data_IF_569478516199
#
_entry.id   IF_569478516199
#
_cell.length_a   1.000
_cell.length_b   1.000
_cell.length_c   1.000
_cell.angle_alpha   90.00
_cell.angle_beta   90.00
_cell.angle_gamma   90.00
#
_symmetry.space_group_name_H-M   'P 1'
#
loop_
_entity.id
_entity.type
_entity.pdbx_description
1 polymer ?
#
# COMPACT_ATOMS: atom_id res chain seq x y z
N UNK A 1 -43.33 16.65 22.02
CA UNK A 1 -44.22 15.22 22.34
C UNK A 1 -43.77 15.39 20.05
N UNK A 2 -43.29 13.85 20.26
CA UNK A 2 -42.40 13.94 18.67
C UNK A 2 -41.86 14.82 17.91
N UNK A 3 -40.62 14.60 17.58
CA UNK A 3 -40.23 13.35 16.63
C UNK A 3 -38.70 13.74 17.12
N UNK A 4 -37.77 12.61 17.29
CA UNK A 4 -36.73 11.97 17.28
C UNK A 4 -37.05 11.19 16.56
N UNK A 5 -36.85 11.62 15.24
CA UNK A 5 -36.58 10.48 14.08
C UNK A 5 -35.24 10.20 13.17
N UNK A 6 -34.15 9.88 13.63
CA UNK A 6 -33.82 8.92 12.48
C UNK A 6 -32.63 9.50 11.16
N UNK A 7 -31.24 9.96 11.88
CA UNK A 7 -30.40 9.56 11.16
C UNK A 7 -29.91 8.50 10.90
N UNK A 8 -30.37 7.63 10.30
CA UNK A 8 -29.97 6.70 9.59
C UNK A 8 -29.06 6.93 8.67
N UNK A 9 -27.73 7.21 8.77
CA UNK A 9 -26.42 7.20 8.18
C UNK A 9 -26.45 5.72 7.01
N UNK A 10 -27.04 6.14 5.88
CA UNK A 10 -26.68 5.46 4.66
C UNK A 10 -25.35 4.88 4.62
N UNK A 11 -25.17 3.70 5.43
CA UNK A 11 -23.72 3.21 5.08
C UNK A 11 -23.52 2.21 3.47
N UNK A 12 -24.38 2.46 2.53
CA UNK A 12 -23.81 2.09 1.37
C UNK A 12 -22.71 2.18 0.72
N UNK A 13 -21.51 1.46 0.90
CA UNK A 13 -20.76 1.43 -0.47
C UNK A 13 -19.35 2.34 0.48
N UNK A 14 -19.07 2.03 1.56
CA UNK A 14 -17.77 2.83 2.14
C UNK A 14 -16.56 1.54 2.13
N UNK A 15 -15.47 2.21 1.36
CA UNK A 15 -14.21 1.65 1.25
C UNK A 15 -13.13 2.82 2.38
N UNK A 16 -12.99 1.93 3.21
CA UNK A 16 -12.18 2.42 4.38
C UNK A 16 -11.04 2.77 4.25
N UNK A 17 -10.05 3.79 5.39
CA UNK A 17 -8.43 3.80 5.41
C UNK A 17 -8.68 2.88 7.06
N UNK A 18 -7.97 2.33 7.76
CA UNK A 18 -8.41 2.43 9.35
C UNK A 18 -6.75 2.29 9.32
N UNK A 19 -6.24 3.29 10.69
CA UNK A 19 -5.18 3.24 11.19
C UNK A 19 -4.87 2.04 12.17
N UNK A 20 -4.53 1.46 12.06
CA UNK A 20 -3.81 0.12 13.30
C UNK A 20 -3.02 0.37 13.94
N UNK A 21 -3.08 0.49 15.51
CA UNK A 21 -1.83 0.51 16.31
C UNK A 21 -1.27 -0.98 16.46
N UNK A 22 0.16 -0.64 16.14
CA UNK A 22 0.86 -1.77 16.56
C UNK A 22 0.84 -1.86 18.08
N UNK A 23 0.13 -3.05 18.87
CA UNK A 23 0.48 -2.97 20.13
C UNK A 23 1.87 -2.87 20.66
N UNK A 24 2.41 -2.01 21.67
CA UNK A 24 3.80 -1.86 22.39
C UNK A 24 3.75 -2.96 23.00
N UNK A 25 4.90 -3.88 22.35
CA UNK A 25 5.36 -5.06 23.30
C UNK A 25 5.13 -5.71 24.15
N UNK A 26 4.53 -6.69 24.16
CA UNK A 26 4.64 -7.80 25.12
C UNK A 26 5.72 -8.52 25.29
N UNK A 27 6.75 -7.89 25.78
CA UNK A 27 8.25 -8.54 25.71
C UNK A 27 8.12 -9.76 26.81
N UNK A 28 7.89 -10.87 26.07
CA UNK A 28 8.11 -12.00 27.35
C UNK A 28 9.56 -12.66 27.49
N UNK A 29 9.79 -11.66 28.72
CA UNK A 29 11.14 -12.03 29.39
C UNK A 29 10.78 -13.46 29.92
N UNK A 30 11.21 -14.84 29.46
CA UNK A 30 11.54 -16.11 29.46
C UNK A 30 13.34 -15.67 30.12
N UNK A 31 13.28 -15.62 31.82
CA UNK A 31 14.05 -15.59 32.43
C UNK A 31 15.06 -17.12 32.63
N UNK A 32 16.51 -17.53 31.59
CA UNK A 32 16.94 -18.67 31.27
C UNK A 32 18.36 -17.97 30.73
N UNK A 33 19.22 -18.27 31.70
CA UNK A 33 20.47 -18.37 31.68
C UNK A 33 21.27 -18.60 30.40
N UNK A 34 22.23 -17.79 29.68
CA UNK A 34 23.21 -17.69 28.74
C UNK A 34 22.85 -17.70 27.23
N UNK A 35 24.19 -17.01 26.67
CA UNK A 35 23.76 -17.00 25.38
C UNK A 35 22.49 -16.25 23.72
N UNK A 36 23.40 -15.54 23.32
CA UNK A 36 22.55 -14.96 22.49
C UNK A 36 20.90 -14.40 22.06
N UNK A 37 20.48 -13.70 22.87
CA UNK A 37 18.75 -13.41 22.82
C UNK A 37 18.50 -13.00 20.96
N UNK A 38 18.01 -14.36 20.13
CA UNK A 38 17.11 -13.62 19.43
C UNK A 38 15.98 -13.96 20.17
N UNK A 39 15.84 -12.29 20.00
CA UNK A 39 14.07 -11.64 20.64
C UNK A 39 13.18 -11.62 19.32
N UNK A 40 12.43 -12.70 19.38
CA UNK A 40 11.58 -13.09 18.01
C UNK A 40 10.83 -11.44 17.97
N UNK A 41 10.97 -11.25 16.76
CA UNK A 41 9.52 -9.77 16.41
C UNK A 41 8.79 -10.06 15.85
N UNK A 42 7.52 -10.03 16.98
CA UNK A 42 6.53 -9.93 16.61
C UNK A 42 5.27 -8.48 16.34
N UNK A 43 4.29 -8.72 15.59
CA UNK A 43 4.25 -7.40 14.71
C UNK A 43 2.68 -8.29 15.18
N UNK A 44 1.22 -7.39 15.26
CA UNK A 44 0.03 -8.08 15.56
C UNK A 44 -0.69 -6.97 15.49
N UNK A 45 -2.05 -6.41 15.03
CA UNK A 45 -2.59 -5.36 14.89
C UNK A 45 -2.81 -4.96 16.53
N UNK A 46 -2.92 -3.77 16.32
CA UNK A 46 -3.87 -2.88 17.74
C UNK A 46 -4.94 -2.59 17.59
N UNK A 47 -5.70 -1.87 18.16
CA UNK A 47 -6.92 -0.90 17.99
C UNK A 47 -6.97 -0.27 17.22
N UNK A 48 -7.77 -0.25 16.25
CA UNK A 48 -8.78 0.78 15.30
C UNK A 48 -9.64 2.03 16.01
N UNK A 49 -8.58 2.85 15.59
CA UNK A 49 -9.68 4.47 16.27
C UNK A 49 -10.69 5.06 15.31
N UNK A 50 -11.78 5.05 15.91
CA UNK A 50 -12.54 5.65 15.01
C UNK A 50 -13.02 6.94 14.15
N UNK A 51 -11.79 7.75 14.84
CA UNK A 51 -11.23 9.00 14.08
C UNK A 51 -10.00 8.92 13.08
N UNK A 52 -9.71 7.40 13.32
CA UNK A 52 -8.48 6.86 12.02
C UNK A 52 -9.55 6.80 10.77
N UNK A 53 -10.68 6.52 10.60
CA UNK A 53 -11.51 5.96 9.89
C UNK A 53 -11.94 7.21 8.68
N UNK A 54 -11.18 6.94 7.76
CA UNK A 54 -11.19 8.51 6.73
C UNK A 54 -12.14 8.24 5.57
N UNK A 55 -12.69 9.37 5.40
CA UNK A 55 -13.23 9.20 4.04
C UNK A 55 -13.51 10.85 2.90
N UNK A 56 -12.89 10.70 1.76
CA UNK A 56 -12.56 11.98 1.36
C UNK A 56 -13.28 13.27 0.81
N UNK A 57 -14.71 12.60 1.46
CA UNK A 57 -15.36 13.68 1.41
C UNK A 57 -16.98 13.44 1.82
N UNK A 58 -17.74 14.13 2.51
CA UNK A 58 -19.07 14.23 3.42
C UNK A 58 -19.94 13.16 2.99
N UNK A 59 -20.52 12.80 1.94
CA UNK A 59 -20.91 12.64 0.78
C UNK A 59 -20.38 11.32 0.02
N UNK A 60 -19.08 10.74 0.58
CA UNK A 60 -19.21 9.41 -0.13
C UNK A 60 -18.43 9.51 -1.77
N UNK A 61 -18.39 10.55 -2.24
CA UNK A 61 -18.40 11.14 -3.75
C UNK A 61 -17.09 10.19 -4.33
N UNK A 62 -15.78 10.01 -3.49
CA UNK A 62 -14.68 9.56 -3.75
C UNK A 62 -14.87 7.62 -3.24
N UNK A 63 -14.14 6.58 -3.51
CA UNK A 63 -13.16 5.61 -3.74
C UNK A 63 -12.26 5.91 -3.31
N UNK A 64 -11.74 5.63 -2.06
CA UNK A 64 -10.43 5.74 -1.54
C UNK A 64 -9.57 4.46 -1.26
N UNK A 65 -8.48 4.57 -1.41
CA UNK A 65 -7.59 3.42 -1.30
C UNK A 65 -6.15 3.21 -0.43
N UNK A 66 -5.49 2.86 -0.25
CA UNK A 66 -4.15 2.91 0.14
C UNK A 66 -3.52 4.06 0.18
N UNK A 67 -3.30 4.29 1.45
CA UNK A 67 -2.74 5.56 2.26
C UNK A 67 -1.15 5.52 2.58
N UNK A 68 -0.38 6.55 2.88
CA UNK A 68 0.56 6.09 3.01
C UNK A 68 0.97 7.57 3.48
N UNK A 69 1.82 7.31 4.96
CA UNK A 69 2.04 8.72 5.47
C UNK A 69 3.65 9.32 6.37
N UNK A 70 3.59 10.22 6.40
CA UNK A 70 4.76 11.37 6.73
C UNK A 70 4.28 12.03 7.60
N UNK A 71 5.18 12.30 8.41
CA UNK A 71 5.49 13.27 9.51
C UNK A 71 6.17 14.41 8.88
N UNK A 72 5.93 16.37 9.07
CA UNK A 72 6.42 17.13 8.87
C UNK A 72 7.52 17.24 9.74
N UNK A 73 8.37 18.44 9.40
CA UNK A 73 9.33 19.25 10.51
C UNK A 73 8.65 19.71 11.71
N UNK A 74 7.31 20.20 11.57
CA UNK A 74 6.25 21.03 12.56
C UNK A 74 5.49 20.14 13.40
N UNK A 75 5.79 18.37 12.89
CA UNK A 75 4.66 17.60 13.53
C UNK A 75 3.42 17.46 12.98
N UNK A 76 3.15 17.80 12.37
CA UNK A 76 1.89 17.35 11.17
C UNK A 76 1.74 16.58 10.46
N UNK A 77 0.95 15.45 10.59
CA UNK A 77 0.93 14.58 9.30
C UNK A 77 -0.01 14.83 8.14
N UNK A 78 1.34 13.93 7.11
CA UNK A 78 0.80 14.36 5.65
C UNK A 78 0.60 12.71 5.15
N UNK A 79 -1.01 12.73 4.56
CA UNK A 79 -1.10 11.33 4.12
C UNK A 79 -1.75 11.28 2.80
N UNK A 80 -0.81 10.33 1.98
CA UNK A 80 -1.48 10.60 0.24
C UNK A 80 -2.03 9.17 0.20
N UNK A 81 -2.90 9.33 -0.47
CA UNK A 81 -4.08 8.17 -0.99
C UNK A 81 -4.50 8.29 -2.32
N UNK A 82 -4.71 7.10 -2.81
CA UNK A 82 -5.73 6.85 -4.46
C UNK A 82 -6.87 7.71 -4.05
N UNK A 83 -7.55 8.13 -5.08
CA UNK A 83 -8.93 8.50 -4.94
C UNK A 83 -9.32 8.44 -6.38
N UNK A 84 -10.66 7.91 -6.59
CA UNK A 84 -11.82 7.73 -7.68
C UNK A 84 -13.09 7.99 -7.54
N UNK A 85 -13.59 8.26 -8.43
CA UNK A 85 -15.05 9.16 -8.67
C UNK A 85 -15.99 7.95 -8.29
N UNK A 86 -16.74 7.84 -7.14
CA UNK A 86 -17.20 6.40 -6.92
C UNK A 86 -18.50 6.06 -8.06
N UNK A 87 -18.82 7.04 -8.22
CA UNK A 87 -20.18 6.40 -9.44
C UNK A 87 -19.61 5.59 -10.91
N UNK A 88 -17.51 6.03 -10.81
CA UNK A 88 -17.81 5.25 -11.85
C UNK A 88 -17.15 3.49 -11.48
N UNK A 89 -17.51 3.18 -10.41
CA UNK A 89 -17.36 1.86 -10.02
C UNK A 89 -15.96 1.29 -10.12
N UNK A 90 -15.59 0.43 -10.44
CA UNK A 90 -14.01 -0.15 -10.22
C UNK A 90 -12.87 0.76 -11.48
N UNK A 91 -12.91 2.15 -11.51
CA UNK A 91 -12.24 2.33 -12.10
C UNK A 91 -10.97 3.49 -11.83
N UNK A 92 -10.28 2.67 -11.15
CA UNK A 92 -9.21 3.22 -9.88
C UNK A 92 -7.84 2.98 -10.89
N UNK A 93 -8.07 1.58 -12.21
CA UNK A 93 -7.24 1.98 -13.39
C UNK A 93 -7.32 2.72 -14.45
N UNK A 94 -8.50 3.61 -14.34
CA UNK A 94 -8.39 4.42 -15.51
C UNK A 94 -8.85 5.88 -14.93
N UNK A 95 -8.79 6.14 -13.94
CA UNK A 95 -9.67 7.15 -12.95
C UNK A 95 -8.80 7.98 -11.51
N UNK A 96 -7.87 7.08 -10.93
CA UNK A 96 -7.44 7.34 -10.12
C UNK A 96 -6.31 8.59 -10.02
N UNK A 97 -6.32 9.30 -9.15
CA UNK A 97 -5.03 9.91 -8.28
C UNK A 97 -4.89 10.18 -6.89
N UNK A 98 -3.72 10.67 -6.74
CA UNK A 98 -3.39 10.51 -5.16
C UNK A 98 -3.45 11.84 -5.05
N UNK A 99 -4.41 11.69 -3.90
CA UNK A 99 -4.83 12.65 -3.06
C UNK A 99 -4.31 13.16 -1.90
N UNK A 100 -4.18 14.18 -1.24
CA UNK A 100 -3.61 14.33 0.13
C UNK A 100 -4.00 15.01 1.16
N UNK A 101 -3.76 14.25 2.26
CA UNK A 101 -4.74 15.18 3.34
C UNK A 101 -3.55 15.52 4.98
N UNK A 102 -4.02 15.92 5.73
CA UNK A 102 -3.31 16.40 6.57
C UNK A 102 -4.44 16.21 8.11
N UNK A 103 -3.40 15.89 9.25
CA UNK A 103 -4.19 15.58 10.89
C UNK A 103 -2.77 16.31 11.57
N UNK A 104 -3.08 16.88 12.54
CA UNK A 104 -2.51 17.17 13.98
C UNK A 104 -2.43 15.43 14.73
N UNK A 105 -3.10 14.43 14.43
CA UNK A 105 -2.48 13.05 15.02
C UNK A 105 -2.69 12.21 14.04
N UNK A 106 -1.84 10.96 14.11
CA UNK A 106 -1.56 9.93 13.25
C UNK A 106 -3.01 9.31 13.49
N UNK A 107 -3.96 8.98 14.55
CA UNK A 107 -4.86 8.63 14.39
C UNK A 107 -6.32 9.40 14.36
N UNK A 108 -5.87 10.78 13.13
CA UNK A 108 -6.83 11.11 12.68
C UNK A 108 -7.40 12.72 14.21
N UNK A 109 -9.06 13.31 13.56
CA UNK A 109 -9.41 13.05 12.18
C UNK A 109 -8.18 13.69 11.07
N UNK A 110 -8.41 13.13 10.13
CA UNK A 110 -8.04 13.71 8.73
C UNK A 110 -8.74 14.57 7.60
N UNK A 111 -8.35 15.46 7.69
CA UNK A 111 -8.98 16.97 6.27
C UNK A 111 -8.20 16.71 5.17
N UNK A 112 -8.87 16.52 4.09
CA UNK A 112 -8.52 16.55 2.64
C UNK A 112 -7.91 18.20 2.24
N UNK A 113 -6.80 17.87 1.19
CA UNK A 113 -6.11 19.80 1.34
C UNK A 113 -5.88 20.07 -0.20
N UNK A 114 -5.24 18.54 -0.79
CA UNK A 114 -5.57 18.78 -1.99
C UNK A 114 -5.32 17.63 -3.28
N UNK A 115 -5.15 17.66 -4.40
CA UNK A 115 -4.82 16.71 -5.17
C UNK A 115 -2.97 16.88 -5.67
N UNK A 116 -2.32 16.02 -4.77
CA UNK A 116 -0.60 15.85 -5.13
C UNK A 116 -0.39 15.16 -6.36
N UNK A 117 -0.95 14.64 -6.77
CA UNK A 117 -0.97 14.02 -8.62
C UNK A 117 -1.64 14.07 -9.11
N UNK A 118 -2.16 15.15 -10.13
CA UNK A 118 -3.24 14.55 -10.68
C UNK A 118 -2.67 13.90 -12.12
N UNK A 119 -3.85 13.60 -13.04
CA UNK A 119 -3.27 12.85 -14.17
C UNK A 119 -2.91 13.77 -14.69
N UNK A 120 -1.91 13.43 -16.16
CA UNK A 120 -1.55 14.23 -16.71
C UNK A 120 -1.43 14.31 -18.68
N UNK A 121 -2.26 13.64 -18.83
CA UNK A 121 -2.94 13.43 -20.16
C UNK A 121 -2.06 12.30 -20.84
N UNK A 122 -2.88 12.10 -22.24
CA UNK A 122 -2.33 10.35 -22.63
C UNK A 122 -1.38 10.39 -23.12
N UNK A 123 -0.26 11.27 -23.59
CA UNK A 123 1.31 11.73 -23.50
C UNK A 123 2.00 11.07 -22.73
N UNK A 124 2.31 11.17 -21.80
CA UNK A 124 2.52 10.31 -20.33
C UNK A 124 2.67 9.21 -20.19
N UNK A 125 3.27 8.39 -19.73
CA UNK A 125 3.57 6.94 -19.05
C UNK A 125 2.43 7.17 -18.17
N UNK A 126 2.26 8.28 -17.29
CA UNK A 126 0.98 7.74 -15.84
C UNK A 126 0.21 9.15 -16.21
N UNK A 127 -0.20 8.95 -17.15
CA UNK A 127 -1.05 9.84 -18.07
C UNK A 127 -2.06 9.68 -17.95
N UNK A 128 -2.89 8.56 -17.54
CA UNK A 128 -4.47 8.07 -16.89
C UNK A 128 -4.46 7.96 -15.61
N UNK A 129 -3.70 7.56 -14.75
CA UNK A 129 -3.46 7.19 -13.42
C UNK A 129 -2.56 7.51 -12.50
N UNK A 130 -2.70 7.70 -11.85
CA UNK A 130 -1.84 7.52 -10.50
C UNK A 130 -2.39 7.12 -9.13
N UNK A 131 -2.00 6.42 -8.75
CA UNK A 131 -2.55 5.28 -7.70
C UNK A 131 -1.32 4.47 -7.13
N UNK A 132 -1.80 4.12 -5.77
CA UNK A 132 -0.65 2.87 -4.58
C UNK A 132 0.36 3.95 -3.93
N UNK A 133 0.00 5.02 -3.81
CA UNK A 133 1.51 6.21 -3.36
C UNK A 133 2.30 5.33 -2.14
N UNK A 134 3.24 5.47 -1.86
CA UNK A 134 3.99 5.46 -0.88
C UNK A 134 5.03 6.76 -0.93
N UNK A 135 4.88 7.33 0.70
CA UNK A 135 5.72 8.18 0.66
C UNK A 135 6.94 8.20 1.92
N UNK A 136 7.96 8.72 1.68
CA UNK A 136 8.94 8.91 2.38
C UNK A 136 9.80 10.51 2.50
N UNK A 137 10.82 10.60 3.81
CA UNK A 137 11.39 11.60 3.81
C UNK A 137 12.79 11.23 3.82
N UNK A 138 13.75 11.65 2.97
CA UNK A 138 15.07 11.50 3.22
C UNK A 138 15.80 12.91 2.49
N UNK A 139 16.43 13.19 3.79
CA UNK A 139 17.55 14.29 3.46
C UNK A 139 16.91 15.55 3.34
N UNK A 140 15.91 15.52 4.21
CA UNK A 140 14.88 16.46 4.15
C UNK A 140 14.03 17.09 3.10
N UNK A 141 14.23 16.16 1.73
CA UNK A 141 13.05 16.28 0.27
C UNK A 141 12.00 14.77 0.99
N UNK A 142 10.67 15.42 0.03
CA UNK A 142 9.53 14.41 0.21
C UNK A 142 9.62 12.99 -0.95
N UNK A 143 9.85 12.32 -1.06
CA UNK A 143 9.49 11.46 -2.25
C UNK A 143 8.58 10.63 -2.68
N UNK A 144 7.93 10.24 -3.18
CA UNK A 144 6.24 9.90 -3.66
C UNK A 144 6.23 9.14 -4.57
N UNK A 145 6.54 7.80 -3.98
CA UNK A 145 6.65 6.70 -4.54
C UNK A 145 5.10 6.32 -5.17
N UNK A 146 4.91 5.86 -6.53
CA UNK A 146 3.28 5.80 -6.66
C UNK A 146 3.38 4.33 -8.45
N UNK A 147 2.26 4.19 -8.81
CA UNK A 147 2.12 3.05 -9.76
C UNK A 147 1.23 4.32 -10.62
N UNK A 148 1.47 4.46 -11.90
CA UNK A 148 1.07 5.30 -12.73
C UNK A 148 0.84 4.25 -14.40
N UNK A 149 -0.14 4.80 -14.95
CA UNK A 149 -0.20 3.88 -16.38
C UNK A 149 -0.59 4.82 -17.43
N UNK A 150 -0.79 4.24 -18.90
CA UNK A 150 -1.45 4.67 -19.66
C UNK A 150 -2.13 3.60 -20.46
N UNK A 151 -3.27 3.95 -21.49
CA UNK A 151 -4.34 3.04 -22.01
C UNK A 151 -5.15 3.26 -22.94
N UNK A 152 -6.24 2.75 -23.74
CA UNK A 152 -7.59 3.13 -23.91
C UNK A 152 -8.01 4.26 -24.11
N UNK A 153 -8.05 4.59 -22.38
CA UNK A 153 -8.54 5.20 -22.14
C UNK A 153 -10.33 5.61 -21.61
N UNK A 154 -10.68 3.92 -21.70
CA UNK A 154 -11.75 3.38 -21.43
C UNK A 154 -12.59 2.68 -19.75
N UNK A 155 -13.09 3.28 -19.63
CA UNK A 155 -13.55 3.12 -18.16
C UNK A 155 -14.03 1.90 -18.55
N UNK A 156 -13.88 0.95 -17.13
CA UNK A 156 -14.49 -0.44 -17.60
C UNK A 156 -14.98 -0.39 -16.03
N UNK A 157 -16.20 -1.63 -15.64
CA UNK A 157 -17.02 -2.30 -14.82
C UNK A 157 -18.03 -0.97 -14.62
N UNK A 158 -18.40 -1.45 -13.50
CA UNK A 158 -19.77 -0.73 -12.87
C UNK A 158 -19.90 -0.88 -11.24
N UNK A 159 -20.19 -0.35 -10.70
CA UNK A 159 -20.50 -0.41 -9.07
C UNK A 159 -21.08 -2.06 -8.75
N UNK A 160 -21.56 -2.63 -9.79
CA UNK A 160 -21.88 -3.67 -9.40
C UNK A 160 -21.23 -5.05 -9.86
N UNK A 161 -20.24 -4.51 -10.99
CA UNK A 161 -19.35 -5.55 -11.88
C UNK A 161 -18.04 -5.01 -11.81
N UNK A 162 -17.17 -5.26 -11.32
CA UNK A 162 -15.75 -5.42 -11.52
C UNK A 162 -15.32 -6.00 -12.76
N UNK A 163 -14.53 -5.08 -13.78
CA UNK A 163 -13.92 -5.51 -15.22
C UNK A 163 -12.91 -4.51 -14.83
N UNK A 164 -11.42 -5.37 -15.44
CA UNK A 164 -10.56 -4.81 -15.51
C UNK A 164 -10.21 -4.13 -17.00
N UNK A 165 -10.06 -3.13 -17.23
CA UNK A 165 -9.06 -2.57 -18.31
C UNK A 165 -7.72 -3.14 -18.62
N UNK A 166 -7.40 -4.18 -19.13
CA UNK A 166 -6.56 -4.88 -19.26
C UNK A 166 -5.14 -4.15 -20.41
N UNK A 167 -5.71 -2.91 -20.99
CA UNK A 167 -4.73 -1.61 -21.81
C UNK A 167 -3.83 -1.08 -20.80
N UNK A 168 -5.07 -0.27 -19.72
CA UNK A 168 -4.79 -0.23 -18.76
C UNK A 168 -3.39 -0.76 -17.36
N UNK A 169 -4.11 -2.13 -17.06
CA UNK A 169 -3.60 -2.94 -16.14
C UNK A 169 -2.18 -3.16 -16.60
N UNK A 170 -1.73 -3.76 -17.44
CA UNK A 170 -0.69 -4.06 -18.30
C UNK A 170 0.11 -3.14 -18.24
N UNK A 171 -0.06 -1.47 -18.66
CA UNK A 171 0.70 -0.29 -19.23
C UNK A 171 1.16 0.52 -17.96
N UNK A 172 0.62 -0.57 -16.33
CA UNK A 172 1.01 0.24 -14.91
C UNK A 172 2.71 -0.37 -14.80
N UNK A 173 3.48 1.03 -14.74
CA UNK A 173 4.80 1.31 -14.34
C UNK A 173 5.14 1.84 -13.13
N UNK A 174 5.99 2.11 -12.55
CA UNK A 174 6.88 2.59 -11.27
C UNK A 174 7.30 3.95 -11.73
N UNK A 175 6.57 5.25 -10.91
CA UNK A 175 7.41 6.52 -10.69
C UNK A 175 7.92 6.64 -9.54
N UNK A 176 8.58 8.23 -9.53
CA UNK A 176 8.71 8.90 -8.40
C UNK A 176 8.27 10.55 -8.35
N UNK A 177 7.94 11.10 -7.60
CA UNK A 177 7.55 12.32 -7.35
C UNK A 177 8.29 12.95 -6.42
N UNK A 178 9.07 13.94 -6.21
CA UNK A 178 10.14 14.67 -5.70
C UNK A 178 9.60 16.00 -5.09
N UNK A 179 9.67 16.60 -3.89
CA UNK A 179 9.14 17.63 -3.68
C UNK A 179 10.62 18.25 -2.17
N UNK A 180 10.38 19.46 -1.80
CA UNK A 180 10.88 19.82 -0.87
C UNK A 180 10.27 20.46 0.34
N UNK A 181 8.60 20.01 -0.02
CA UNK A 181 7.58 20.13 1.00
C UNK A 181 6.84 19.26 0.71
N UNK A 182 5.98 18.64 1.98
CA UNK A 182 4.66 18.27 1.55
C UNK A 182 3.67 18.15 1.03
N UNK A 183 3.59 19.41 0.75
CA UNK A 183 2.27 20.80 0.12
C UNK A 183 2.87 20.38 -1.63
N UNK A 184 4.28 20.00 -2.09
CA UNK A 184 4.18 20.47 -3.22
C UNK A 184 4.93 21.69 -3.68
N UNK A 185 5.36 21.97 -5.24
CA UNK A 185 4.96 21.00 -6.19
C UNK A 185 5.52 19.72 -6.38
N UNK A 186 5.02 18.84 -6.75
CA UNK A 186 5.34 17.49 -7.20
C UNK A 186 6.13 17.44 -8.81
N UNK A 187 7.45 17.13 -8.37
CA UNK A 187 8.41 17.12 -9.96
C UNK A 187 8.25 15.45 -10.03
N UNK A 188 8.06 15.39 -11.40
CA UNK A 188 7.95 13.96 -12.16
C UNK A 188 8.72 13.66 -13.46
N UNK A 189 9.41 12.59 -13.32
CA UNK A 189 10.07 12.17 -14.45
C UNK A 189 8.82 12.39 -15.73
N UNK A 190 9.42 12.11 -17.22
CA UNK A 190 8.49 11.62 -18.21
C UNK A 190 8.63 10.37 -18.63
N UNK A 191 9.88 9.54 -17.66
CA UNK A 191 10.38 8.34 -18.18
C UNK A 191 9.74 7.19 -17.01
N UNK A 192 9.06 6.07 -16.36
CA UNK A 192 8.80 5.70 -15.52
C UNK A 192 10.41 5.45 -14.43
N UNK A 193 10.48 5.21 -13.27
CA UNK A 193 11.27 4.96 -12.40
C UNK A 193 12.18 3.29 -12.64
N UNK A 194 10.70 2.41 -12.78
CA UNK A 194 10.72 0.81 -12.54
C UNK A 194 9.89 1.18 -14.04
N UNK A 195 10.56 0.52 -14.98
CA UNK A 195 10.01 0.43 -16.48
C UNK A 195 9.59 -1.43 -16.45
N UNK A 196 8.71 -1.97 -17.61
CA UNK A 196 9.39 -3.10 -17.60
C UNK A 196 10.03 -3.75 -18.57
N UNK A 197 10.82 -5.30 -18.39
CA UNK A 197 11.79 -5.72 -19.22
C UNK A 197 11.51 -5.69 -20.79
N UNK A 198 12.46 -4.92 -21.51
CA UNK A 198 12.59 -5.96 -22.80
C UNK A 198 12.57 -7.12 -23.20
N UNK A 199 12.57 -7.57 -22.19
CA UNK A 199 13.02 -8.98 -22.28
C UNK A 199 12.15 -9.58 -22.17
N UNK A 200 11.10 -10.51 -22.81
CA UNK A 200 10.11 -11.34 -22.71
C UNK A 200 9.94 -12.40 -21.81
N UNK A 201 11.52 -12.88 -21.20
CA UNK A 201 11.35 -13.94 -20.61
C UNK A 201 11.49 -13.53 -19.04
N UNK A 202 11.35 -12.26 -19.01
CA UNK A 202 11.89 -11.44 -17.63
C UNK A 202 10.12 -11.93 -16.85
N UNK A 203 10.05 -11.48 -15.63
CA UNK A 203 9.27 -11.62 -14.25
C UNK A 203 8.65 -10.48 -14.92
N UNK A 204 9.02 -9.24 -14.98
CA UNK A 204 8.11 -8.12 -15.26
C UNK A 204 8.03 -7.22 -16.70
N UNK A 205 8.41 -8.57 -17.91
CA UNK A 205 8.28 -8.10 -18.88
C UNK A 205 6.91 -7.54 -19.50
N UNK A 206 5.67 -7.49 -18.76
CA UNK A 206 4.50 -7.28 -18.71
C UNK A 206 3.86 -6.04 -17.99
N UNK A 207 4.32 -6.33 -16.86
CA UNK A 207 4.25 -4.75 -15.83
C UNK A 207 4.96 -4.86 -14.63
N UNK A 208 5.10 -3.55 -14.01
CA UNK A 208 5.21 -3.11 -12.64
C UNK A 208 4.80 -2.44 -11.90
N UNK A 209 4.60 -2.56 -10.60
CA UNK A 209 3.76 -1.85 -9.85
C UNK A 209 3.92 -2.19 -8.62
N UNK A 210 3.07 -1.07 -7.57
CA UNK A 210 3.05 -1.19 -5.95
C UNK A 210 4.37 -1.68 -4.96
N UNK A 211 5.20 -0.36 -5.75
CA UNK A 211 6.20 -0.19 -4.94
C UNK A 211 6.52 0.23 -3.48
N UNK A 212 7.63 -0.74 -3.04
CA UNK A 212 7.67 -0.17 -1.38
C UNK A 212 9.38 -0.36 -1.42
N UNK A 213 9.62 0.65 -0.59
CA UNK A 213 11.31 1.40 -0.63
C UNK A 213 11.33 1.78 0.70
N UNK A 214 12.51 1.16 1.09
CA UNK A 214 13.28 1.11 2.20
C UNK A 214 14.70 1.68 2.25
N UNK A 215 15.27 2.63 2.89
CA UNK A 215 16.70 3.06 3.31
C UNK A 215 17.37 1.84 3.76
N UNK A 216 18.44 1.22 3.49
CA UNK A 216 19.46 0.57 3.77
C UNK A 216 20.33 1.18 4.65
N UNK A 217 20.91 0.39 6.03
CA UNK A 217 22.13 0.73 6.82
C UNK A 217 23.20 0.82 5.75
N UNK A 218 23.71 0.63 4.88
CA UNK A 218 24.45 1.46 4.00
C UNK A 218 24.26 2.08 3.00
N UNK A 219 23.51 2.71 3.37
CA UNK A 219 23.12 4.26 2.77
C UNK A 219 21.93 4.04 1.13
N UNK A 220 22.30 2.80 0.81
CA UNK A 220 21.71 2.60 -0.64
C UNK A 220 20.16 2.76 -0.27
N UNK A 221 19.19 2.37 -1.41
CA UNK A 221 17.52 2.10 -1.29
C UNK A 221 17.35 0.67 -1.77
N UNK A 222 16.87 0.35 -1.24
CA UNK A 222 16.01 -1.47 -1.60
C UNK A 222 14.72 -0.86 -1.96
N UNK A 223 13.96 -1.14 -3.08
CA UNK A 223 12.90 -1.72 -3.54
C UNK A 223 12.33 -2.73 -3.80
N UNK A 224 11.00 -2.74 -2.95
CA UNK A 224 10.34 -4.16 -3.36
C UNK A 224 8.64 -3.41 -4.49
N UNK A 225 8.47 -4.69 -5.58
CA UNK A 225 7.20 -3.95 -6.37
C UNK A 225 6.81 -5.25 -6.44
N UNK A 226 5.58 -5.19 -7.00
CA UNK A 226 5.14 -5.90 -8.00
C UNK A 226 5.36 -6.00 -9.82
N UNK A 227 5.53 -7.59 -10.32
CA UNK A 227 5.74 -7.48 -11.20
C UNK A 227 4.88 -8.70 -11.75
N UNK A 228 4.94 -8.74 -13.29
CA UNK A 228 4.08 -9.57 -13.87
C UNK A 228 5.07 -9.93 -15.53
N UNK A 229 4.33 -11.03 -15.55
CA UNK A 229 5.48 -11.62 -16.66
C UNK A 229 4.44 -11.85 -18.12
N UNK A 230 4.93 -12.78 -19.32
CA UNK A 230 4.13 -13.38 -20.40
C UNK A 230 4.36 -14.39 -20.43
N UNK A 231 4.88 -15.17 -19.11
CA UNK A 231 4.26 -16.66 -19.13
C UNK A 231 3.20 -17.34 -19.24
N UNK A 232 2.11 -16.84 -18.84
CA UNK A 232 0.39 -17.47 -18.90
C UNK A 232 0.36 -16.30 -20.19
N UNK A 233 -0.93 -16.56 -21.13
CA UNK A 233 -2.03 -16.10 -22.10
C UNK A 233 -2.02 -14.97 -21.72
N UNK A 234 -1.96 -13.76 -22.51
CA UNK A 234 -2.67 -12.50 -22.52
C UNK A 234 -4.06 -12.50 -22.71
N UNK A 235 -4.65 -11.89 -22.10
CA UNK A 235 -4.24 -10.23 -21.73
C UNK A 235 -3.87 -10.11 -20.66
N UNK A 236 -4.02 -11.37 -19.73
CA UNK A 236 -3.75 -11.42 -18.18
C UNK A 236 -2.06 -11.72 -18.13
N UNK A 237 -1.42 -12.36 -18.41
CA UNK A 237 -0.26 -12.51 -18.51
C UNK A 237 0.40 -13.49 -16.84
N UNK A 238 1.36 -13.57 -16.74
CA UNK A 238 1.79 -14.11 -15.43
C UNK A 238 2.94 -14.61 -15.47
N UNK A 239 3.27 -15.62 -14.40
CA UNK A 239 2.89 -15.47 -12.82
C UNK A 239 2.75 -14.15 -11.96
N UNK A 240 2.18 -13.14 -11.26
CA UNK A 240 2.10 -12.03 -10.51
C UNK A 240 3.26 -12.38 -9.03
N UNK A 241 4.29 -11.82 -9.23
CA UNK A 241 5.54 -12.21 -8.89
C UNK A 241 5.80 -10.75 -7.64
N UNK A 242 6.68 -10.59 -6.77
CA UNK A 242 7.43 -9.42 -6.34
C UNK A 242 8.91 -10.02 -6.78
N UNK A 243 9.81 -8.35 -7.21
CA UNK A 243 11.17 -8.45 -7.51
C UNK A 243 11.67 -7.74 -6.64
N UNK A 244 13.05 -7.35 -6.33
CA UNK A 244 13.85 -6.70 -5.55
C UNK A 244 14.36 -5.36 -6.94
N UNK A 245 14.45 -4.54 -6.58
CA UNK A 245 15.75 -3.40 -7.14
C UNK A 245 16.70 -2.78 -5.64
N UNK A 246 17.88 -2.18 -6.56
CA UNK A 246 18.46 -1.54 -5.37
C UNK A 246 19.05 -0.73 -5.92
N UNK A 247 19.48 0.72 -5.27
CA UNK A 247 19.99 2.00 -6.34
C UNK A 247 20.62 2.91 -4.57
N UNK A 248 21.93 3.36 -5.37
CA UNK A 248 22.64 4.35 -4.88
C UNK A 248 21.91 5.89 -4.53
N UNK A 249 20.85 5.86 -4.76
CA UNK A 249 19.50 7.11 -4.90
C UNK A 249 18.18 6.62 -4.99
N UNK A 250 17.54 7.76 -3.86
CA UNK A 250 15.77 7.57 -4.19
C UNK A 250 15.20 7.62 -5.63
N UNK A 251 16.27 8.33 -6.68
CA UNK A 251 15.41 8.80 -7.86
C UNK A 251 15.94 7.99 -8.72
N UNK A 252 16.74 6.86 -8.24
CA UNK A 252 17.58 5.74 -9.39
C UNK A 252 18.42 6.39 -9.92
N UNK A 253 19.39 5.66 -10.94
CA UNK A 253 18.68 4.21 -11.70
C UNK A 253 18.62 3.15 -10.77
N UNK A 254 17.68 2.04 -10.53
CA UNK A 254 17.69 1.09 -10.04
C UNK A 254 17.89 -0.10 -10.62
N UNK A 255 19.01 -1.07 -9.73
CA UNK A 255 19.48 -2.57 -10.32
C UNK A 255 18.54 -3.66 -10.25
N UNK A 256 17.57 -4.17 -11.24
CA UNK A 256 16.74 -5.13 -11.09
C UNK A 256 17.11 -6.20 -10.44
N UNK A 257 16.97 -7.53 -9.95
CA UNK A 257 17.36 -8.59 -9.43
C UNK A 257 16.04 -9.64 -9.94
N UNK A 258 16.61 -10.77 -10.58
CA UNK A 258 15.44 -11.45 -11.07
C UNK A 258 15.05 -12.65 -9.98
N UNK A 259 15.62 -12.56 -9.02
CA UNK A 259 15.15 -13.94 -7.55
C UNK A 259 14.05 -12.99 -7.06
N UNK A 260 12.72 -14.25 -7.40
CA UNK A 260 11.44 -13.69 -6.90
C UNK A 260 11.78 -13.81 -4.88
N UNK A 261 10.93 -12.82 -4.76
CA UNK A 261 10.83 -12.46 -2.89
C UNK A 261 8.97 -12.34 -2.83
N UNK A 262 9.01 -13.03 -1.67
CA UNK A 262 7.51 -13.73 -0.90
C UNK A 262 7.07 -14.48 -1.97
N UNK A 263 7.74 -15.21 -2.31
CA UNK A 263 7.34 -16.44 -3.49
C UNK A 263 6.71 -18.07 -2.34
N UNK A 264 5.71 -18.90 -2.48
CA UNK A 264 4.87 -19.82 -2.59
C UNK A 264 5.22 -20.82 -3.78
N UNK A 265 5.86 -21.75 -3.56
CA UNK A 265 6.00 -22.53 -4.82
C UNK A 265 4.61 -23.10 -5.06
N UNK A 266 4.46 -23.37 -6.48
CA UNK A 266 3.38 -23.69 -7.44
C UNK A 266 1.59 -22.65 -7.22
N UNK A 267 2.35 -21.45 -6.57
CA UNK A 267 1.36 -20.17 -6.40
C UNK A 267 1.34 -18.97 -8.02
N UNK A 268 0.43 -18.94 -8.47
CA UNK A 268 0.43 -18.34 -9.93
C UNK A 268 0.09 -16.12 -8.97
N UNK A 269 -0.36 -16.45 -7.79
CA UNK A 269 -0.55 -15.15 -7.40
C UNK A 269 -0.47 -14.88 -5.75
N UNK A 270 1.23 -15.12 -5.00
CA UNK A 270 0.86 -15.84 -3.95
C UNK A 270 0.38 -14.07 -2.86
N UNK A 271 1.35 -13.32 -3.21
CA UNK A 271 1.16 -12.19 -2.13
C UNK A 271 0.79 -10.68 -2.92
N UNK A 272 0.25 -9.57 -2.31
CA UNK A 272 0.23 -8.06 -3.37
C UNK A 272 0.39 -7.25 -1.67
N UNK A 273 1.11 -6.33 -2.30
CA UNK A 273 0.49 -4.91 -1.61
C UNK A 273 2.21 -5.07 -0.68
N UNK A 274 3.49 -5.26 -0.87
CA UNK A 274 4.30 -5.32 0.08
C UNK A 274 4.32 -4.03 0.74
N UNK A 275 4.96 -3.68 2.02
CA UNK A 275 5.25 -2.59 2.73
C UNK A 275 6.33 -3.17 3.29
N UNK A 276 7.86 -2.61 3.45
CA UNK A 276 9.43 -3.09 3.63
C UNK A 276 9.90 -2.01 4.46
N UNK A 277 10.95 -2.56 5.42
CA UNK A 277 11.51 -1.35 6.54
C UNK A 277 12.45 -2.21 7.26
N UNK A 278 13.38 -1.13 7.62
CA UNK A 278 14.58 -2.00 8.65
C UNK A 278 14.60 -1.61 9.66
N UNK A 279 14.87 -2.36 10.64
CA UNK A 279 14.42 -2.23 12.15
C UNK A 279 15.25 -3.72 12.90
N UNK A 280 16.17 -3.87 13.53
CA UNK A 280 16.92 -4.31 14.97
C UNK A 280 17.43 -5.53 13.89
N UNK A 281 18.39 -4.50 12.75
CA UNK A 281 19.12 -5.34 12.15
C UNK A 281 18.90 -5.99 11.11
N UNK A 282 17.33 -5.90 10.50
CA UNK A 282 16.85 -6.62 9.89
C UNK A 282 15.96 -6.48 8.75
N UNK A 283 15.64 -6.74 7.68
CA UNK A 283 15.02 -5.99 6.72
C UNK A 283 13.52 -6.85 6.80
N UNK A 284 12.45 -5.74 7.21
CA UNK A 284 11.07 -6.64 7.39
C UNK A 284 10.05 -6.22 6.33
N UNK A 285 8.69 -6.95 6.55
CA UNK A 285 7.91 -6.70 5.55
C UNK A 285 6.48 -6.96 5.89
N UNK A 286 5.43 -6.02 5.64
CA UNK A 286 3.95 -6.65 5.75
C UNK A 286 3.87 -7.37 4.29
N UNK A 287 2.91 -7.77 3.94
CA UNK A 287 2.37 -8.45 2.72
C UNK A 287 1.08 -8.98 2.83
N UNK A 288 0.12 -8.61 1.88
CA UNK A 288 -0.98 -8.95 2.10
C UNK A 288 -1.39 -10.47 1.33
N UNK A 289 -1.98 -11.24 1.88
CA UNK A 289 -1.51 -12.85 1.38
C UNK A 289 -2.70 -12.91 0.04
N UNK A 290 -2.79 -13.13 -0.99
CA UNK A 290 -3.69 -13.85 -2.21
C UNK A 290 -3.80 -15.09 -1.65
N UNK A 291 -5.30 -15.69 -0.93
CA UNK A 291 -5.50 -16.69 -0.89
C UNK A 291 -6.89 -16.99 -1.67
N UNK A 292 -6.63 -18.37 -2.48
CA UNK A 292 -7.74 -18.96 -3.28
C UNK A 292 -8.69 -19.74 -2.31
N UNK A 293 -9.66 -19.06 -1.64
CA UNK A 293 -11.54 -19.05 -1.48
C UNK A 293 -11.63 -19.76 -0.76
N UNK A 294 -10.86 -20.10 0.73
CA UNK A 294 -11.19 -21.07 1.60
C UNK A 294 -11.23 -20.28 2.99
N UNK A 295 -9.46 -19.42 3.14
CA UNK A 295 -9.60 -18.63 4.13
C UNK A 295 -9.46 -17.30 4.52
N UNK A 296 -9.85 -16.47 3.00
CA UNK A 296 -9.70 -14.85 2.98
C UNK A 296 -8.47 -14.62 2.78
N UNK A 297 -8.33 -13.37 2.75
CA UNK A 297 -6.76 -12.58 2.36
C UNK A 297 -6.41 -12.11 3.90
N UNK A 298 -5.13 -12.02 4.42
CA UNK A 298 -4.99 -11.92 5.62
C UNK A 298 -3.34 -10.88 5.38
N UNK A 299 -2.86 -10.38 6.54
CA UNK A 299 -1.62 -9.54 6.35
C UNK A 299 -0.64 -10.88 6.72
N UNK A 300 0.31 -11.11 6.57
CA UNK A 300 1.80 -11.40 6.75
C UNK A 300 3.00 -11.10 6.86
N UNK A 301 4.02 -11.73 7.39
CA UNK A 301 5.06 -11.09 7.96
C UNK A 301 6.46 -11.70 7.43
N UNK A 302 7.31 -11.42 6.83
CA UNK A 302 8.51 -11.70 6.22
C UNK A 302 9.67 -10.94 7.15
N UNK A 303 10.90 -11.48 6.97
CA UNK A 303 12.18 -10.90 7.34
C UNK A 303 13.18 -11.49 6.57
N UNK A 304 14.31 -10.50 6.48
CA UNK A 304 15.58 -10.38 5.59
C UNK A 304 16.75 -9.63 6.45
N UNK A 305 17.92 -10.57 6.34
CA UNK A 305 18.77 -10.13 6.07
C UNK A 305 19.90 -9.15 5.40
N UNK A 306 19.58 -9.25 4.27
CA UNK A 306 20.35 -8.59 3.16
C UNK A 306 19.14 -8.01 2.07
N UNK A 307 18.09 -7.88 2.46
CA UNK A 307 16.48 -7.47 1.56
C UNK A 307 16.32 -8.20 0.05
N UNK A 308 16.88 -9.18 -0.50
CA UNK A 308 16.82 -10.12 -0.86
C UNK A 308 16.64 -11.26 -0.95
N UNK A 309 16.61 -11.88 -0.11
CA UNK A 309 16.63 -13.08 0.81
C UNK A 309 15.84 -13.12 1.72
N UNK A 310 14.24 -13.42 1.28
CA UNK A 310 13.31 -12.91 2.28
C UNK A 310 12.76 -14.77 2.44
N UNK A 311 12.18 -14.89 4.18
CA UNK A 311 11.65 -15.62 4.89
C UNK A 311 10.19 -15.52 5.74
N UNK A 312 9.42 -16.10 5.51
CA UNK A 312 8.68 -16.50 6.91
C UNK A 312 9.21 -16.05 7.93
N UNK A 313 8.62 -14.73 8.62
CA UNK A 313 8.94 -14.50 10.08
C UNK A 313 8.72 -15.56 11.29
N UNK A 314 9.09 -16.02 12.14
CA UNK A 314 8.61 -16.46 13.16
C UNK A 314 6.83 -16.24 13.39
N UNK A 315 6.42 -15.36 13.62
CA UNK A 315 5.25 -14.71 14.01
C UNK A 315 4.19 -14.19 12.29
N UNK A 316 4.36 -15.14 11.51
CA UNK A 316 4.17 -15.09 10.38
C UNK A 316 2.70 -14.30 10.00
N UNK A 317 1.81 -14.45 10.92
CA UNK A 317 0.63 -14.33 10.67
C UNK A 317 0.37 -12.98 11.17
N UNK A 318 0.20 -11.88 10.76
CA UNK A 318 -0.14 -10.36 11.52
C UNK A 318 -1.65 -10.08 11.74
N UNK A 319 -2.30 -10.29 10.93
CA UNK A 319 -3.66 -10.34 11.08
C UNK A 319 -4.98 -11.09 9.87
N UNK A 320 -5.91 -11.30 10.71
CA UNK A 320 -7.16 -11.79 9.91
C UNK A 320 -8.10 -10.47 9.28
N UNK A 321 -9.41 -10.78 9.54
CA UNK A 321 -10.33 -10.00 8.88
C UNK A 321 -10.86 -9.49 10.10
N UNK A 322 -10.67 -9.67 10.72
CA UNK A 322 -11.52 -9.25 12.36
C UNK A 322 -10.56 -7.95 12.93
N UNK A 323 -11.36 -6.79 13.05
CA UNK A 323 -10.29 -5.51 13.73
C UNK A 323 -11.21 -5.22 14.73
N UNK A 324 -10.86 -5.11 16.00
CA UNK A 324 -11.20 -4.38 16.90
C UNK A 324 -10.65 -2.96 16.84
N UNK A 325 -12.24 -2.49 17.36
CA UNK A 325 -12.22 -0.66 17.60
C UNK A 325 -12.00 -0.04 19.16
N UNK A 326 -11.22 0.44 19.59
CA UNK A 326 -10.65 1.26 20.68
C UNK A 326 -12.48 1.38 21.49
N UNK A 327 -12.96 1.12 21.52
CA UNK A 327 -14.83 0.78 22.24
C UNK A 327 -14.48 -0.78 22.02
N UNK A 328 -13.91 -1.56 22.04
CA UNK A 328 -13.94 -3.03 21.85
C UNK A 328 -14.86 -3.49 21.28
N UNK A 329 -15.68 -3.00 20.12
CA UNK A 329 -16.57 -3.69 19.37
C UNK A 329 -15.70 -3.92 17.99
N UNK A 330 -15.78 -5.06 17.47
CA UNK A 330 -15.43 -6.13 16.87
C UNK A 330 -16.54 -6.25 15.25
N UNK A 331 -15.19 -5.75 14.39
CA UNK A 331 -16.08 -5.49 12.99
C UNK A 331 -15.25 -6.84 12.04
N UNK A 332 -16.18 -7.07 11.25
CA UNK A 332 -15.31 -8.62 10.48
C UNK A 332 -15.66 -7.85 8.74
N UNK A 333 -13.93 -7.51 8.62
CA UNK A 333 -14.02 -6.81 7.05
C UNK A 333 -14.04 -7.86 6.05
N UNK A 334 -14.03 -7.39 4.85
CA UNK A 334 -14.35 -8.81 3.23
C UNK A 334 -12.86 -8.56 2.73
N UNK A 335 -12.22 -7.08 2.92
CA UNK A 335 -10.66 -6.93 2.66
C UNK A 335 -10.05 -5.77 3.53
N UNK A 336 -8.84 -6.18 3.29
CA UNK A 336 -7.77 -5.35 4.47
C UNK A 336 -6.57 -5.72 3.54
N UNK A 337 -6.12 -4.55 2.61
CA UNK A 337 -5.33 -4.49 1.80
C UNK A 337 -4.07 -3.30 1.69
N UNK A 338 -3.41 -3.45 1.20
CA UNK A 338 -2.20 -2.64 0.98
C UNK A 338 -1.75 -2.02 2.20
N UNK A 339 -1.21 -2.43 2.80
CA UNK A 339 -0.43 -2.12 4.40
C UNK A 339 0.50 -1.22 4.30
N UNK A 340 0.68 -0.28 5.07
CA UNK A 340 1.48 1.08 5.01
C UNK A 340 2.10 0.86 6.44
N UNK A 341 3.53 1.21 6.66
CA UNK A 341 3.71 1.41 8.18
C UNK A 341 4.56 2.89 8.21
N UNK A 342 3.65 2.89 9.32
CA UNK A 342 4.04 4.20 9.88
C UNK A 342 5.43 3.95 10.68
N UNK A 343 6.82 4.48 10.53
CA UNK A 343 7.56 4.42 11.56
C UNK A 343 8.04 5.72 12.56
N UNK A 344 8.24 5.31 13.69
CA UNK A 344 8.13 6.36 15.07
C UNK A 344 9.50 6.36 15.36
N UNK A 345 10.68 7.20 14.86
CA UNK A 345 11.81 6.64 15.42
C UNK A 345 13.02 5.26 14.98
N UNK A 346 12.20 4.84 13.65
CA UNK A 346 12.57 3.95 12.98
C UNK A 346 12.24 2.93 13.75
N UNK A 347 11.17 2.83 14.66
CA UNK A 347 10.13 1.63 15.09
C UNK A 347 8.77 1.15 14.84
N UNK A 348 8.20 0.38 14.17
CA UNK A 348 7.16 0.38 13.49
C UNK A 348 6.04 0.47 14.51
N UNK A 349 4.97 1.41 14.07
CA UNK A 349 3.82 2.16 15.50
C UNK A 349 3.06 1.80 15.20
N UNK A 350 1.95 2.23 13.49
CA UNK A 350 0.50 2.09 13.29
C UNK A 350 1.12 1.75 12.15
N UNK A 351 -0.07 0.62 11.67
CA UNK A 351 -0.52 0.53 10.10
C UNK A 351 -1.44 1.08 9.29
N UNK A 352 -1.43 1.55 8.19
CA UNK A 352 -2.77 2.08 7.82
C UNK A 352 -3.00 1.27 6.88
N UNK A 353 -4.32 0.72 6.70
CA UNK A 353 -4.57 -0.47 5.30
C UNK A 353 -5.92 0.37 4.40
N UNK A 354 -6.11 -0.22 3.38
CA UNK A 354 -7.21 0.00 3.31
C UNK A 354 -8.30 -1.19 3.33
N UNK A 355 -9.45 -0.53 3.87
CA UNK A 355 -10.43 -2.21 4.35
C UNK A 355 -11.76 -1.64 3.74
N UNK A 356 -12.42 -2.79 3.50
CA UNK A 356 -14.21 -2.97 3.35
C UNK A 356 -14.55 -3.79 4.44
N UNK A 357 -15.54 -2.62 4.74
CA UNK A 357 -16.60 -3.93 5.57
C UNK A 357 -17.38 -4.84 5.18
N UNK A 358 -17.99 -6.22 5.50
CA UNK A 358 -18.85 -7.13 5.29
C UNK A 358 -20.61 -6.43 4.97
N UNK A 359 -20.56 -5.33 6.24
CA UNK A 359 -22.03 -4.78 6.47
C UNK A 359 -21.93 -3.64 5.06
N UNK A 360 -21.04 -3.30 4.07
CA UNK A 360 -21.14 -2.38 3.23
C UNK A 360 -21.19 -3.04 1.95
N UNK A 361 -21.89 -4.44 1.69
CA UNK A 361 -21.31 -5.52 0.59
C UNK A 361 -22.92 -5.42 0.46
N UNK A 362 -23.74 -5.58 1.52
CA UNK A 362 -25.05 -5.90 1.69
C UNK A 362 -26.02 -4.47 1.55
N UNK A 363 -26.07 -3.85 0.67
CA UNK A 363 -27.80 -3.30 -0.45
C UNK A 363 -27.68 -3.06 -1.45
#
# INVERSE_FOLDING_TARGET
METYLKHLIDMRNLIFFFLLIISPFTLYLIAGNNSSKDVSYKISLGKVYHTAVFHDSPHGMYSVWGASVVQDDDGLFHMYYSRWPKHLGWAWLTDSEIAHAVSESITGPWRFVDVALKRRGKEFWDGWCTHNPTIHKFDGKYYLYYMGNTGDGKVMGTPQKEVLNWSHRNNQRIGVAVSDSPYGPWMRSDKPLIDASANDDDYDCLMTSNPSLCHMPDGRYLMIYKAVGKKFPLPQGGPVVHLAAISDSPTGPFKKFSKLVFHFEGERFPAEDPYIWYQDGKFRAIVKRMETAKNGCFLMQFESDNGLDWKKSEHFIVSGLNVTFEDGSIVKLSHLERPQVYLHNGEARYILCAADSIDSVVY
#
